data_IF_968872065208
#
_entry.id   IF_968872065208
#
_cell.length_a   1.000
_cell.length_b   1.000
_cell.length_c   1.000
_cell.angle_alpha   90.00
_cell.angle_beta   90.00
_cell.angle_gamma   90.00
#
_symmetry.space_group_name_H-M   'P 1'
#
loop_
_entity.id
_entity.type
_entity.pdbx_description
1 polymer ?
#
# COMPACT_ATOMS: atom_id res chain seq x y z
N UNK A 1 11.97 9.77 -21.10
CA UNK A 1 12.05 11.30 -20.03
C UNK A 1 11.45 10.34 -19.14
N UNK A 2 11.62 11.12 -17.65
CA UNK A 2 11.25 10.24 -16.53
C UNK A 2 10.56 11.50 -15.57
N UNK A 3 8.73 10.62 -15.12
CA UNK A 3 8.13 11.88 -14.56
C UNK A 3 8.25 11.12 -12.94
N UNK A 4 8.29 12.14 -12.27
CA UNK A 4 7.96 12.21 -11.13
C UNK A 4 6.47 12.76 -10.27
N UNK A 5 5.61 12.11 -9.73
CA UNK A 5 4.58 13.01 -9.10
C UNK A 5 4.65 12.57 -7.31
N UNK A 6 4.09 13.41 -6.79
CA UNK A 6 3.57 13.00 -5.40
C UNK A 6 2.24 13.47 -5.35
N UNK A 7 1.50 12.18 -4.55
CA UNK A 7 0.07 12.43 -4.26
C UNK A 7 -0.34 12.11 -3.11
N UNK A 8 -1.10 12.09 -2.43
CA UNK A 8 -1.99 11.91 -1.12
C UNK A 8 -3.05 10.74 -0.80
N UNK A 9 -2.55 9.76 -0.28
CA UNK A 9 -4.02 8.54 0.53
C UNK A 9 -4.07 9.29 1.40
N UNK A 10 -5.91 9.12 1.04
CA UNK A 10 -6.62 9.22 2.45
C UNK A 10 -6.21 8.43 3.98
N UNK A 11 -6.25 8.99 4.83
CA UNK A 11 -5.95 8.22 6.08
C UNK A 11 -6.75 7.25 6.46
N UNK A 12 -6.63 6.35 7.16
CA UNK A 12 -6.71 4.89 7.41
C UNK A 12 -6.39 4.58 8.90
N UNK A 13 -7.50 4.13 9.24
CA UNK A 13 -6.75 3.02 10.24
C UNK A 13 -5.63 2.15 10.44
N UNK A 14 -5.39 1.11 11.53
CA UNK A 14 -4.48 0.11 11.03
C UNK A 14 -4.99 -0.93 10.47
N UNK A 15 -4.82 -1.50 9.50
CA UNK A 15 -4.72 -2.58 8.38
C UNK A 15 -4.38 -2.54 6.87
N UNK A 16 -4.99 -3.58 6.43
CA UNK A 16 -4.53 -3.72 5.08
C UNK A 16 -5.44 -2.94 3.69
N UNK A 17 -5.53 -1.98 3.22
CA UNK A 17 -5.94 -1.65 2.14
C UNK A 17 -5.69 -1.31 0.55
N UNK A 18 -6.52 -2.22 -0.33
CA UNK A 18 -6.45 -1.88 -1.79
C UNK A 18 -6.40 -0.55 -2.67
N UNK A 19 -5.58 -0.35 -2.52
CA UNK A 19 -4.52 1.62 -3.23
C UNK A 19 -4.89 1.12 -4.70
N UNK A 20 -5.33 0.05 -5.33
CA UNK A 20 -4.86 0.09 -6.81
C UNK A 20 -5.12 1.28 -7.53
N UNK A 21 -6.22 1.73 -6.94
CA UNK A 21 -7.16 3.71 -7.71
C UNK A 21 -6.01 4.20 -8.08
N UNK A 22 -4.55 4.01 -7.26
CA UNK A 22 -3.32 5.31 -7.47
C UNK A 22 -2.91 5.08 -8.72
N UNK A 23 -2.87 4.59 -9.08
CA UNK A 23 -2.41 4.25 -11.32
C UNK A 23 -3.60 5.35 -11.60
N UNK A 24 -4.76 6.01 -11.00
CA UNK A 24 -5.11 7.25 -11.71
C UNK A 24 -4.30 8.71 -11.53
N UNK A 25 -3.15 8.31 -10.43
CA UNK A 25 -2.78 9.93 -10.33
C UNK A 25 -1.56 9.96 -11.03
N UNK A 26 -1.24 8.60 -11.74
CA UNK A 26 0.04 8.57 -12.42
C UNK A 26 -0.43 8.23 -14.24
N UNK A 27 -1.45 8.45 -14.87
CA UNK A 27 -1.49 8.57 -15.94
C UNK A 27 -1.18 8.22 -17.02
N UNK A 28 0.32 9.11 -17.31
CA UNK A 28 1.40 8.71 -17.96
C UNK A 28 2.01 7.58 -17.87
N UNK A 29 1.84 6.76 -16.89
CA UNK A 29 2.06 5.25 -17.07
C UNK A 29 2.03 4.24 -18.41
N UNK A 30 0.81 4.92 -18.90
CA UNK A 30 -0.05 4.44 -20.42
C UNK A 30 0.72 4.33 -21.61
N UNK A 31 1.30 5.85 -21.75
CA UNK A 31 2.44 5.80 -22.39
C UNK A 31 3.61 5.22 -22.31
N UNK A 32 4.04 4.03 -21.75
CA UNK A 32 5.22 3.46 -21.55
C UNK A 32 4.81 2.02 -21.97
N UNK A 33 5.67 1.65 -23.35
CA UNK A 33 5.34 0.80 -23.65
C UNK A 33 6.28 -0.68 -22.80
N UNK A 34 7.71 -0.23 -21.92
CA UNK A 34 8.34 -1.22 -21.20
C UNK A 34 8.71 0.12 -20.28
N UNK A 35 8.76 -0.27 -18.90
CA UNK A 35 9.73 1.10 -18.08
C UNK A 35 9.82 0.42 -16.18
N UNK A 36 10.31 1.21 -15.48
CA UNK A 36 10.36 1.09 -14.23
C UNK A 36 9.43 1.90 -13.39
N UNK A 37 8.73 1.85 -12.74
CA UNK A 37 7.65 2.25 -11.36
C UNK A 37 8.32 2.04 -10.33
N UNK A 38 8.70 3.36 -10.15
CA UNK A 38 9.23 3.44 -8.40
C UNK A 38 8.12 4.08 -7.60
N UNK A 39 7.59 3.46 -6.33
CA UNK A 39 6.38 3.91 -5.51
C UNK A 39 7.17 4.08 -4.36
N UNK A 40 7.07 5.39 -3.41
CA UNK A 40 7.72 5.60 -2.39
C UNK A 40 6.73 6.20 -1.12
N UNK A 41 6.50 5.63 -0.03
CA UNK A 41 5.26 5.76 1.14
C UNK A 41 6.48 6.88 1.97
N UNK A 42 6.17 8.32 1.83
CA UNK A 42 6.65 9.12 2.76
C UNK A 42 6.18 9.46 4.08
N UNK A 43 6.29 7.96 4.74
CA UNK A 43 6.05 7.80 6.41
C UNK A 43 6.36 6.99 6.77
N UNK A 44 6.61 6.65 8.31
CA UNK A 44 7.17 5.60 8.97
C UNK A 44 6.02 4.40 9.52
N UNK A 45 4.81 4.88 9.55
CA UNK A 45 3.78 4.19 10.07
C UNK A 45 3.13 2.88 9.03
N UNK A 46 3.46 2.92 7.45
CA UNK A 46 2.60 2.00 6.96
C UNK A 46 4.18 1.91 5.70
N UNK A 47 3.14 1.07 5.14
CA UNK A 47 4.54 0.26 3.89
C UNK A 47 3.17 -0.07 2.51
N UNK A 48 4.22 -0.08 1.26
CA UNK A 48 3.23 -0.42 0.19
C UNK A 48 3.88 -2.09 0.19
N UNK A 49 2.41 -3.14 0.21
CA UNK A 49 2.76 -4.25 -0.28
C UNK A 49 1.97 -4.62 -1.87
N UNK A 50 2.75 -5.55 -2.72
CA UNK A 50 1.83 -6.00 -3.57
C UNK A 50 1.29 -7.67 -3.72
N UNK A 51 0.17 -7.57 -3.85
CA UNK A 51 0.00 -8.96 -3.68
C UNK A 51 -1.43 -9.10 -4.61
N UNK A 52 -1.48 -10.54 -4.84
CA UNK A 52 -2.59 -11.30 -5.56
C UNK A 52 -4.42 -10.65 -4.63
N UNK A 53 -5.01 -9.95 -6.07
CA UNK A 53 -6.14 -9.70 -5.40
C UNK A 53 -7.18 -10.76 -5.33
N UNK A 54 -6.48 -11.60 -5.18
CA UNK A 54 -7.88 -13.20 -4.89
C UNK A 54 -7.89 -13.32 -3.44
N UNK A 55 -8.56 -13.09 -2.68
CA UNK A 55 -9.38 -13.43 -1.77
C UNK A 55 -9.63 -12.49 -1.29
N UNK A 56 -10.45 -11.95 -0.13
CA UNK A 56 -11.06 -11.56 0.73
C UNK A 56 -9.86 -12.18 2.44
N UNK A 57 -10.01 -13.63 2.17
CA UNK A 57 -9.31 -14.14 3.20
C UNK A 57 -7.65 -14.30 3.11
N UNK A 58 -7.25 -13.58 2.03
CA UNK A 58 -5.79 -12.87 1.99
C UNK A 58 -5.72 -12.13 2.49
N UNK A 59 -6.25 -10.91 3.06
CA UNK A 59 -6.43 -9.74 3.52
C UNK A 59 -6.31 -9.87 5.05
N UNK A 60 -7.53 -10.67 5.52
CA UNK A 60 -7.51 -10.78 6.46
C UNK A 60 -5.95 -11.97 7.71
N UNK A 61 -5.98 -12.67 6.58
CA UNK A 61 -4.50 -13.67 6.80
C UNK A 61 -3.31 -12.86 6.93
N UNK A 62 -2.95 -11.47 6.14
CA UNK A 62 -1.99 -10.63 5.83
C UNK A 62 -1.80 -9.79 7.54
N UNK A 63 -3.18 -9.26 7.98
CA UNK A 63 -3.32 -8.82 8.74
C UNK A 63 -3.41 -9.48 9.87
N UNK A 64 -4.06 -10.78 10.46
CA UNK A 64 -3.78 -11.36 10.97
C UNK A 64 -2.06 -11.92 11.95
N UNK A 65 -1.09 -12.26 10.38
CA UNK A 65 0.25 -12.10 10.52
C UNK A 65 0.67 -11.29 11.37
N UNK A 66 0.42 -9.78 10.89
CA UNK A 66 0.77 -8.93 10.94
C UNK A 66 0.71 -8.40 12.79
N UNK A 67 -0.38 -8.83 12.80
CA UNK A 67 -0.89 -8.24 14.56
C UNK A 67 -0.20 -9.42 15.25
N UNK A 68 0.14 -10.81 14.73
CA UNK A 68 0.47 -12.01 15.57
C UNK A 68 2.25 -11.43 16.01
N UNK A 69 3.14 -10.89 14.38
CA UNK A 69 4.42 -11.05 14.56
C UNK A 69 4.62 -9.44 15.05
N UNK A 70 3.64 -8.24 15.33
CA UNK A 70 4.04 -7.28 16.15
C UNK A 70 2.30 -6.99 16.48
N UNK A 71 2.23 -7.76 18.16
CA UNK A 71 1.37 -7.64 18.51
C UNK A 71 0.87 -5.94 18.96
N UNK A 72 -0.17 -5.30 19.17
CA UNK A 72 -0.74 -4.21 19.38
C UNK A 72 -0.20 -3.84 20.98
N UNK A 73 0.13 -3.40 21.68
CA UNK A 73 0.78 -3.29 22.96
C UNK A 73 -0.11 -2.99 23.70
N UNK A 74 -1.18 -3.87 23.99
CA UNK A 74 -1.90 -3.54 24.93
C UNK A 74 -1.44 -3.61 26.76
N UNK A 75 -0.14 -2.62 26.73
CA UNK A 75 -0.26 -2.07 27.94
C UNK A 75 -1.16 -1.41 28.65
N UNK A 76 -2.01 -1.77 29.48
CA UNK A 76 -3.44 -0.70 29.55
C UNK A 76 -2.51 0.52 30.39
N UNK A 77 -4.02 1.61 29.94
CA UNK A 77 -4.20 2.56 30.90
C UNK A 77 -5.47 2.57 30.90
#
# INVERSE_FOLDING_TARGET
MWAQKSFTLPSKSRGSYLITSIIREVPEIQSYKVGLLNLFIQHTSCALSLNENWDEDVRADMSDALDRIVPEDNEGG
#
